data_IF_796095882316
#
_entry.id   IF_796095882316
#
_cell.length_a   1.000
_cell.length_b   1.000
_cell.length_c   1.000
_cell.angle_alpha   90.00
_cell.angle_beta   90.00
_cell.angle_gamma   90.00
#
_symmetry.space_group_name_H-M   'P 1'
#
loop_
_entity.id
_entity.type
_entity.pdbx_description
1 polymer ?
#
# COMPACT_ATOMS: atom_id res chain seq x y z
N UNK A 1 70.17 -7.14 31.34
CA UNK A 1 69.03 -7.56 31.08
C UNK A 1 67.63 -7.85 31.55
N UNK A 2 66.66 -7.11 31.63
CA UNK A 2 65.48 -6.30 32.36
C UNK A 2 64.20 -6.65 31.92
N UNK A 3 63.67 -8.02 32.17
CA UNK A 3 62.17 -8.48 31.69
C UNK A 3 61.44 -7.69 32.41
N UNK A 4 60.06 -6.44 32.24
CA UNK A 4 59.23 -6.44 32.67
C UNK A 4 58.29 -6.97 32.17
N UNK A 5 57.28 -7.05 32.65
CA UNK A 5 55.91 -7.42 32.76
C UNK A 5 54.40 -6.81 32.55
N UNK A 6 54.04 -6.60 31.48
CA UNK A 6 52.64 -6.41 30.91
C UNK A 6 52.02 -7.84 30.57
N UNK A 7 50.84 -8.80 30.93
CA UNK A 7 50.05 -8.48 31.95
C UNK A 7 48.97 -7.54 31.52
N UNK A 8 47.76 -8.45 30.45
CA UNK A 8 47.05 -8.00 29.84
C UNK A 8 45.51 -8.39 29.08
N UNK A 9 44.97 -9.24 30.09
CA UNK A 9 43.59 -9.78 30.03
C UNK A 9 43.11 -9.91 28.79
N UNK A 10 42.84 -11.47 27.92
CA UNK A 10 41.90 -11.81 27.24
C UNK A 10 40.48 -11.29 27.50
N UNK A 11 39.77 -10.64 27.00
CA UNK A 11 38.84 -9.89 26.95
C UNK A 11 37.77 -10.99 25.82
N UNK A 12 37.41 -12.13 26.59
CA UNK A 12 36.31 -13.14 26.47
C UNK A 12 35.22 -11.71 26.07
N UNK A 13 34.71 -12.02 24.54
CA UNK A 13 33.46 -10.82 24.49
C UNK A 13 32.45 -12.23 24.29
N UNK A 14 31.78 -12.44 25.51
CA UNK A 14 30.68 -13.08 25.75
C UNK A 14 29.54 -13.05 24.68
N UNK A 15 29.02 -13.67 23.82
CA UNK A 15 27.49 -13.94 23.09
C UNK A 15 26.51 -13.70 24.02
N UNK A 16 26.00 -12.36 23.62
CA UNK A 16 24.88 -11.97 24.21
C UNK A 16 23.84 -12.05 22.80
N UNK A 17 23.45 -13.23 22.41
CA UNK A 17 22.20 -12.84 21.41
C UNK A 17 20.90 -12.47 22.06
N UNK A 18 20.65 -11.42 21.95
CA UNK A 18 19.51 -10.89 21.85
C UNK A 18 18.10 -11.47 21.73
N UNK A 19 17.87 -12.60 22.32
CA UNK A 19 16.42 -13.00 21.59
C UNK A 19 15.47 -12.38 22.70
N UNK A 20 15.00 -11.27 22.59
CA UNK A 20 14.23 -10.64 23.46
C UNK A 20 12.78 -10.82 22.35
N UNK A 21 11.72 -11.73 23.06
CA UNK A 21 10.33 -11.65 23.27
C UNK A 21 10.09 -13.24 23.37
N UNK A 22 10.21 -13.28 24.94
CA UNK A 22 9.38 -14.57 25.02
C UNK A 22 7.71 -14.13 25.15
N UNK A 23 7.05 -14.66 24.37
CA UNK A 23 5.02 -14.23 25.06
C UNK A 23 5.10 -15.36 26.45
N UNK A 24 4.52 -14.62 27.75
CA UNK A 24 4.54 -15.48 28.64
C UNK A 24 2.94 -16.25 28.27
N UNK A 25 3.96 -17.65 27.98
CA UNK A 25 3.04 -18.51 27.76
C UNK A 25 2.13 -19.14 29.39
N UNK A 26 1.01 -18.62 29.37
CA UNK A 26 0.15 -19.47 30.72
C UNK A 26 0.22 -20.51 30.32
N UNK A 27 1.23 -21.73 30.98
CA UNK A 27 1.47 -23.72 30.84
C UNK A 27 0.33 -23.74 31.78
N UNK A 28 -0.88 -24.45 31.61
CA UNK A 28 -1.51 -25.13 31.98
C UNK A 28 -1.76 -26.44 32.78
N UNK A 29 -1.41 -25.67 34.12
CA UNK A 29 -1.27 -26.80 35.20
C UNK A 29 -1.57 -28.20 35.09
N UNK A 30 -2.92 -28.54 34.65
CA UNK A 30 -3.81 -29.63 34.98
C UNK A 30 -4.20 -29.95 33.84
N UNK A 31 -3.83 -31.23 32.84
CA UNK A 31 -4.73 -31.80 31.94
C UNK A 31 -6.13 -31.39 31.34
N UNK A 32 -7.25 -31.54 32.16
CA UNK A 32 -8.53 -30.64 31.30
C UNK A 32 -7.93 -29.05 31.14
N UNK A 33 -7.68 -28.46 31.63
CA UNK A 33 -7.18 -27.14 31.15
C UNK A 33 -6.31 -26.82 30.03
N UNK A 34 -5.71 -27.87 30.02
CA UNK A 34 -4.84 -27.70 28.88
C UNK A 34 -5.57 -28.33 27.24
N UNK A 35 -6.72 -29.11 27.96
CA UNK A 35 -7.36 -29.63 26.48
C UNK A 35 -8.61 -28.88 26.27
N UNK A 36 -9.16 -27.82 27.49
CA UNK A 36 -9.94 -26.88 26.83
C UNK A 36 -9.11 -25.55 26.01
N UNK A 37 -7.89 -25.61 26.38
CA UNK A 37 -7.22 -24.16 25.71
C UNK A 37 -6.56 -24.57 24.43
N UNK A 38 -6.62 -26.15 24.34
CA UNK A 38 -5.81 -26.59 23.05
C UNK A 38 -7.77 -26.73 21.98
N UNK A 39 -8.65 -26.48 22.55
CA UNK A 39 -9.73 -26.83 21.77
C UNK A 39 -9.91 -25.16 21.30
N UNK A 40 -10.21 -24.49 22.38
CA UNK A 40 -9.85 -22.88 21.89
C UNK A 40 -9.49 -22.14 20.88
N UNK A 41 -7.88 -22.73 21.24
CA UNK A 41 -6.87 -22.40 20.28
C UNK A 41 -7.20 -22.67 18.73
N UNK A 42 -7.69 -24.20 18.66
CA UNK A 42 -7.76 -24.94 17.35
C UNK A 42 -9.26 -24.24 16.80
N UNK A 43 -10.25 -23.81 17.44
CA UNK A 43 -11.58 -22.77 16.56
C UNK A 43 -10.99 -21.75 16.62
N UNK A 44 -10.31 -21.22 17.13
CA UNK A 44 -9.51 -19.58 16.66
C UNK A 44 -8.45 -19.59 15.46
N UNK A 45 -7.82 -21.11 14.89
CA UNK A 45 -7.28 -21.21 14.09
C UNK A 45 -7.87 -21.61 12.63
N UNK A 46 -8.97 -22.48 13.27
CA UNK A 46 -10.25 -22.61 11.90
C UNK A 46 -10.81 -21.58 11.30
N UNK A 47 -11.03 -20.38 12.03
CA UNK A 47 -11.86 -19.24 11.96
C UNK A 47 -10.86 -18.55 11.08
N UNK A 48 -9.47 -18.46 11.27
CA UNK A 48 -8.34 -17.71 10.59
C UNK A 48 -8.42 -17.93 9.17
N UNK A 49 -8.09 -19.46 9.30
CA UNK A 49 -7.63 -20.40 7.84
C UNK A 49 -9.34 -19.94 7.49
N UNK A 50 -10.32 -20.02 7.61
CA UNK A 50 -11.64 -19.43 6.67
C UNK A 50 -11.90 -18.37 5.96
N UNK A 51 -11.49 -17.24 7.24
CA UNK A 51 -10.65 -16.05 6.73
C UNK A 51 -9.98 -15.84 5.46
N UNK A 52 -9.00 -16.69 5.38
CA UNK A 52 -7.88 -16.17 4.85
C UNK A 52 -8.13 -17.10 3.15
N UNK A 53 -9.13 -18.18 3.11
CA UNK A 53 -9.65 -18.95 2.21
C UNK A 53 -10.91 -18.22 1.24
N UNK A 54 -11.64 -17.32 2.13
CA UNK A 54 -12.35 -15.73 1.76
C UNK A 54 -11.72 -14.99 1.13
N UNK A 55 -10.37 -14.90 1.80
CA UNK A 55 -9.76 -13.43 1.26
C UNK A 55 -8.67 -13.68 0.21
N UNK A 56 -8.43 -14.66 -0.08
CA UNK A 56 -7.47 -15.30 -1.21
C UNK A 56 -7.86 -14.37 -2.71
N UNK A 57 -9.32 -15.16 -3.27
CA UNK A 57 -9.48 -14.13 -4.27
C UNK A 57 -9.76 -13.11 -4.17
N UNK A 58 -9.88 -11.92 -3.34
CA UNK A 58 -9.73 -10.70 -3.07
C UNK A 58 -8.27 -9.85 -3.20
N UNK A 59 -7.55 -10.70 -2.75
CA UNK A 59 -6.34 -10.53 -2.68
C UNK A 59 -5.74 -10.39 -4.25
N UNK A 60 -5.94 -11.76 -4.95
CA UNK A 60 -5.63 -12.18 -6.37
C UNK A 60 -5.82 -10.83 -7.18
N UNK A 61 -7.15 -10.29 -6.75
CA UNK A 61 -7.57 -9.41 -7.46
C UNK A 61 -7.11 -8.01 -7.02
N UNK A 62 -6.56 -7.44 -5.96
CA UNK A 62 -5.74 -6.44 -5.99
C UNK A 62 -4.26 -6.17 -6.48
N UNK A 63 -3.72 -7.37 -6.27
CA UNK A 63 -2.74 -8.20 -7.04
C UNK A 63 -2.77 -8.18 -8.85
N UNK A 64 -3.69 -8.53 -9.22
CA UNK A 64 -4.03 -8.46 -10.88
C UNK A 64 -4.01 -6.85 -11.18
N UNK A 65 -4.55 -6.26 -10.25
CA UNK A 65 -4.70 -4.86 -11.51
C UNK A 65 -3.20 -3.71 -10.68
N UNK A 66 -2.54 -4.49 -9.44
CA UNK A 66 -1.21 -3.80 -9.51
C UNK A 66 -0.53 -4.19 -10.48
N UNK A 67 -0.72 -5.68 -11.19
CA UNK A 67 0.41 -5.44 -12.54
C UNK A 67 0.49 -5.44 -13.65
N UNK A 68 -0.70 -4.19 -13.58
CA UNK A 68 -1.01 -3.44 -14.84
C UNK A 68 0.12 -2.53 -14.58
N UNK A 69 1.02 -3.19 -15.21
CA UNK A 69 2.52 -2.12 -15.72
C UNK A 69 2.12 -1.03 -16.74
N UNK A 70 0.97 -0.88 -17.14
CA UNK A 70 1.21 0.41 -18.18
C UNK A 70 0.22 1.79 -17.55
N UNK A 71 -0.26 1.47 -16.09
CA UNK A 71 -0.90 2.37 -15.77
C UNK A 71 -2.17 2.62 -16.25
N UNK A 72 -3.44 2.84 -15.37
CA UNK A 72 -4.76 3.68 -16.36
C UNK A 72 -4.75 4.67 -16.14
N UNK A 73 -5.64 5.06 -17.55
CA UNK A 73 -6.08 6.46 -17.24
C UNK A 73 -7.24 7.42 -16.42
N UNK A 74 -6.68 8.18 -15.92
CA UNK A 74 -7.64 9.05 -15.00
C UNK A 74 -9.14 8.50 -15.09
N UNK A 75 -9.52 9.22 -16.42
CA UNK A 75 -11.18 8.87 -16.67
C UNK A 75 -11.57 7.88 -16.81
N UNK A 76 -10.81 6.64 -17.26
CA UNK A 76 -11.29 5.16 -16.99
C UNK A 76 -11.26 5.07 -15.35
N UNK A 77 -10.24 5.38 -14.65
CA UNK A 77 -10.42 5.11 -13.18
C UNK A 77 -11.68 5.81 -12.71
N UNK A 78 -11.94 6.58 -12.70
CA UNK A 78 -12.86 7.59 -12.63
C UNK A 78 -14.18 6.88 -13.06
N UNK A 79 -14.93 6.08 -13.70
CA UNK A 79 -15.64 5.54 -14.67
C UNK A 79 -15.85 4.25 -13.94
N UNK A 80 -14.33 3.60 -13.21
CA UNK A 80 -14.48 2.14 -12.27
C UNK A 80 -15.36 2.51 -11.30
N UNK A 81 -14.60 3.26 -10.39
CA UNK A 81 -15.08 4.04 -9.08
C UNK A 81 -16.53 4.86 -9.03
N UNK A 82 -17.19 5.02 -10.25
CA UNK A 82 -18.43 5.48 -10.19
C UNK A 82 -18.52 6.93 -10.36
N UNK A 83 -17.53 7.29 -10.11
CA UNK A 83 -17.55 8.95 -10.49
C UNK A 83 -17.80 9.48 -11.84
N UNK A 84 -18.01 11.15 -11.78
CA UNK A 84 -17.55 11.49 -12.99
C UNK A 84 -16.08 12.10 -13.25
N UNK A 85 -15.23 12.03 -14.82
CA UNK A 85 -14.36 12.61 -14.81
C UNK A 85 -14.04 14.00 -14.34
N UNK A 86 -14.89 14.80 -14.96
CA UNK A 86 -14.71 16.38 -14.90
C UNK A 86 -14.62 16.52 -13.09
N UNK A 87 -15.33 15.79 -12.65
CA UNK A 87 -15.19 15.93 -10.79
C UNK A 87 -14.03 15.55 -10.13
N UNK A 88 -13.87 14.62 -10.82
CA UNK A 88 -12.24 13.85 -10.13
C UNK A 88 -11.47 14.73 -10.74
N UNK A 89 -11.22 15.55 -11.79
CA UNK A 89 -10.12 16.61 -12.28
C UNK A 89 -10.08 17.42 -11.50
N UNK A 90 -11.40 18.26 -11.03
CA UNK A 90 -11.98 19.24 -10.52
C UNK A 90 -11.18 19.00 -8.85
N UNK A 91 -11.88 18.08 -8.23
CA UNK A 91 -11.14 17.70 -7.09
C UNK A 91 -9.86 17.74 -6.93
N UNK A 92 -9.02 16.66 -7.74
CA UNK A 92 -7.72 16.65 -8.11
C UNK A 92 -6.92 18.15 -8.05
N UNK A 93 -7.56 18.84 -8.75
CA UNK A 93 -6.85 20.42 -9.10
C UNK A 93 -7.07 21.37 -7.76
N UNK A 94 -8.34 21.23 -7.02
CA UNK A 94 -8.57 21.60 -5.59
C UNK A 94 -7.83 21.31 -4.87
N UNK A 95 -7.35 20.25 -4.52
CA UNK A 95 -6.47 19.60 -3.96
C UNK A 95 -5.01 19.39 -4.01
N UNK A 96 -4.33 20.42 -4.64
CA UNK A 96 -3.28 20.59 -5.55
C UNK A 96 -2.31 18.93 -6.01
N UNK A 97 -3.44 18.13 -6.74
CA UNK A 97 -2.39 16.98 -6.81
C UNK A 97 -2.16 16.96 -8.38
N UNK A 98 -3.28 17.70 -9.09
CA UNK A 98 -2.68 18.09 -10.41
C UNK A 98 -2.49 19.66 -10.61
N UNK A 99 -1.62 20.11 -11.37
CA UNK A 99 -1.62 21.71 -11.80
C UNK A 99 -3.21 22.29 -12.45
N UNK A 100 -3.38 23.24 -11.75
CA UNK A 100 -4.78 24.50 -11.93
C UNK A 100 -4.13 25.15 -12.80
N UNK A 101 -3.69 25.27 -13.87
CA UNK A 101 -3.49 26.24 -14.96
C UNK A 101 -2.00 26.49 -16.18
N UNK A 102 -2.60 27.21 -16.87
CA UNK A 102 -1.49 27.19 -18.42
C UNK A 102 -0.91 25.69 -18.67
N UNK A 103 0.01 26.04 -19.82
CA UNK A 103 0.19 24.77 -20.66
C UNK A 103 0.69 23.76 -20.01
N UNK A 104 0.73 23.24 -18.66
CA UNK A 104 0.69 21.86 -17.97
C UNK A 104 -0.45 22.05 -17.45
N UNK A 105 -1.20 22.41 -17.27
CA UNK A 105 -2.91 21.77 -17.28
C UNK A 105 -2.90 20.43 -17.20
N UNK A 106 -3.68 19.70 -15.68
CA UNK A 106 -3.94 18.49 -15.72
C UNK A 106 -2.84 17.69 -15.52
N UNK A 107 -1.75 18.06 -15.61
CA UNK A 107 -0.58 17.04 -15.37
C UNK A 107 -0.39 17.19 -13.45
N UNK A 108 0.55 16.22 -13.01
CA UNK A 108 0.36 15.81 -11.59
C UNK A 108 2.06 16.49 -11.43
N UNK A 109 1.61 17.27 -10.11
CA UNK A 109 2.95 18.02 -9.46
C UNK A 109 3.77 16.92 -9.21
N UNK A 110 5.32 16.79 -10.00
CA UNK A 110 6.75 16.54 -9.70
C UNK A 110 6.51 15.52 -8.25
N UNK A 111 6.15 15.93 -7.28
CA UNK A 111 5.90 15.37 -5.89
C UNK A 111 5.24 13.44 -6.08
N UNK A 112 4.30 14.06 -6.41
CA UNK A 112 3.73 12.52 -7.12
C UNK A 112 3.52 11.32 -7.96
N UNK A 113 4.74 11.88 -8.84
CA UNK A 113 5.10 11.73 -10.15
C UNK A 113 6.64 10.90 -8.99
N UNK A 114 7.27 11.42 -8.39
CA UNK A 114 8.45 10.74 -7.86
C UNK A 114 7.90 9.86 -6.93
N UNK A 115 6.73 9.94 -6.24
CA UNK A 115 6.02 9.59 -5.33
C UNK A 115 5.75 7.55 -5.57
N UNK A 116 5.72 7.75 -6.87
CA UNK A 116 5.25 6.87 -7.86
C UNK A 116 4.10 6.69 -8.27
N UNK A 117 2.86 7.47 -7.97
CA UNK A 117 1.68 7.32 -7.86
C UNK A 117 1.13 7.48 -9.56
N UNK A 118 1.54 8.58 -9.96
CA UNK A 118 1.59 9.10 -11.13
C UNK A 118 2.58 8.64 -12.48
N UNK A 119 1.88 8.11 -13.64
CA UNK A 119 3.19 8.24 -14.84
C UNK A 119 2.80 9.31 -16.08
N UNK A 120 3.81 9.84 -16.74
CA UNK A 120 2.92 10.77 -17.86
C UNK A 120 3.72 9.86 -18.95
N UNK A 121 2.85 9.92 -19.82
CA UNK A 121 2.64 9.39 -21.02
C UNK A 121 2.71 10.18 -22.18
N UNK A 122 3.75 10.35 -22.67
CA UNK A 122 4.15 11.52 -23.82
C UNK A 122 3.00 11.03 -25.30
N UNK A 123 3.00 11.64 -26.02
CA UNK A 123 2.49 11.58 -27.02
C UNK A 123 2.80 13.04 -28.22
N UNK A 124 2.21 12.31 -28.90
CA UNK A 124 1.93 13.51 -30.20
C UNK A 124 0.19 14.15 -30.54
N UNK A 125 0.07 15.06 -30.62
CA UNK A 125 -1.35 14.99 -31.35
C UNK A 125 -1.36 16.14 -32.77
N UNK A 126 -1.85 15.60 -33.95
CA UNK A 126 -1.78 17.01 -34.75
C UNK A 126 -2.84 17.82 -34.71
N UNK A 127 -2.53 19.73 -34.99
CA UNK A 127 -3.86 20.10 -34.68
C UNK A 127 -3.21 21.48 -35.93
N UNK A 128 -4.09 21.77 -36.98
CA UNK A 128 -4.42 22.30 -38.00
C UNK A 128 -2.77 22.34 -38.60
N UNK A 129 -2.55 20.98 -38.89
CA UNK A 129 -1.18 20.62 -39.31
C UNK A 129 0.19 20.67 -38.64
N UNK A 130 0.25 21.16 -37.28
CA UNK A 130 1.14 21.26 -36.92
C UNK A 130 1.30 20.19 -35.78
N UNK A 131 2.53 19.67 -35.79
CA UNK A 131 2.73 18.91 -34.83
C UNK A 131 2.77 18.67 -33.06
N UNK A 132 2.33 18.96 -32.17
CA UNK A 132 2.42 19.02 -31.49
C UNK A 132 2.54 18.13 -29.95
N UNK A 133 3.14 18.33 -28.81
CA UNK A 133 3.54 17.41 -27.88
C UNK A 133 1.97 17.57 -27.27
N UNK A 134 1.50 16.27 -26.62
CA UNK A 134 0.91 15.66 -25.70
C UNK A 134 1.79 15.29 -24.40
N UNK A 135 0.98 15.57 -23.53
CA UNK A 135 1.36 14.95 -22.03
C UNK A 135 0.13 14.27 -21.46
N UNK A 136 -0.20 12.73 -21.58
CA UNK A 136 -1.26 12.26 -20.66
C UNK A 136 -1.32 11.84 -19.17
N UNK A 137 -1.84 11.75 -18.63
CA UNK A 137 -1.39 11.59 -16.96
C UNK A 137 -2.09 10.13 -16.67
N UNK A 138 -1.38 9.34 -16.41
CA UNK A 138 -1.67 8.10 -16.07
C UNK A 138 -1.66 7.59 -14.69
N UNK A 139 -2.22 6.69 -14.22
CA UNK A 139 -2.48 6.12 -12.94
C UNK A 139 -1.47 5.26 -12.52
N UNK A 140 -1.04 4.72 -11.45
CA UNK A 140 -0.37 3.48 -11.43
C UNK A 140 -1.03 2.64 -10.53
N UNK A 141 -0.73 1.26 -10.21
CA UNK A 141 -1.95 0.75 -9.22
C UNK A 141 -1.26 0.94 -7.52
N UNK A 142 -0.36 1.62 -7.57
CA UNK A 142 -0.01 2.38 -6.02
C UNK A 142 -1.13 3.43 -6.25
N UNK A 143 -1.02 4.37 -7.39
CA UNK A 143 -1.39 5.74 -7.45
C UNK A 143 -3.27 5.29 -6.79
N UNK A 144 -3.95 3.96 -7.80
CA UNK A 144 -5.07 4.09 -7.80
C UNK A 144 -5.29 3.32 -5.91
N UNK A 145 -4.72 2.92 -5.31
CA UNK A 145 -5.09 3.02 -4.10
C UNK A 145 -4.95 3.86 -2.73
N UNK A 146 -3.68 4.63 -3.24
CA UNK A 146 -3.40 5.87 -2.55
C UNK A 146 -4.72 6.98 -2.98
N UNK A 147 -5.20 6.99 -4.02
CA UNK A 147 -5.79 8.11 -4.74
C UNK A 147 -7.64 7.98 -4.15
N UNK A 148 -7.63 6.31 -4.15
CA UNK A 148 -8.80 5.51 -3.49
C UNK A 148 -8.82 6.01 -2.18
N UNK A 149 -7.96 5.60 -1.28
CA UNK A 149 -8.10 6.16 -0.03
C UNK A 149 -8.23 8.04 0.36
N UNK A 150 -7.71 8.66 -0.70
CA UNK A 150 -7.71 10.13 0.01
C UNK A 150 -9.28 10.30 -0.66
N UNK A 151 -9.63 10.09 -1.71
CA UNK A 151 -10.92 10.16 -2.09
C UNK A 151 -12.48 9.91 -1.06
N UNK A 152 -11.92 8.82 -0.22
CA UNK A 152 -12.80 8.66 0.59
C UNK A 152 -12.74 9.66 2.44
N UNK A 153 -11.54 9.59 2.66
CA UNK A 153 -11.30 10.30 3.19
C UNK A 153 -11.53 12.03 2.73
N UNK A 154 -11.94 12.29 1.39
CA UNK A 154 -12.62 13.85 1.34
C UNK A 154 -14.04 13.29 1.28
N UNK A 155 -14.40 12.40 1.70
CA UNK A 155 -16.02 12.19 1.74
C UNK A 155 -16.56 11.91 -0.24
N UNK A 156 -15.98 12.11 -1.01
CA UNK A 156 -16.13 12.14 -2.82
C UNK A 156 -16.72 10.70 -3.04
N UNK A 157 -16.18 9.71 -2.19
CA UNK A 157 -16.20 8.45 -2.57
C UNK A 157 -17.07 7.83 -1.36
N UNK A 158 -18.43 7.66 -1.11
CA UNK A 158 -18.90 6.40 0.20
C UNK A 158 -17.82 5.74 0.45
N UNK A 159 -17.37 5.45 1.77
CA UNK A 159 -16.39 4.33 2.27
C UNK A 159 -17.81 3.33 1.83
N UNK A 160 -16.85 2.52 1.18
CA UNK A 160 -17.98 1.12 0.63
C UNK A 160 -17.55 0.49 2.62
N UNK A 161 -18.62 0.14 3.10
CA UNK A 161 -18.68 -0.71 4.03
C UNK A 161 -17.59 -2.28 3.72
N UNK A 162 -16.30 -2.32 4.64
CA UNK A 162 -15.61 -3.30 4.65
C UNK A 162 -16.90 -4.62 4.45
N UNK A 163 -16.92 -5.49 3.62
CA UNK A 163 -17.90 -6.31 3.90
C UNK A 163 -17.29 -7.29 4.66
N UNK A 164 -17.12 -6.93 5.67
CA UNK A 164 -16.65 -7.94 7.16
C UNK A 164 -16.95 -7.82 7.98
N UNK A 165 -18.12 -6.87 8.00
CA UNK A 165 -18.70 -6.42 9.41
C UNK A 165 -20.15 -7.25 9.24
N UNK A 166 -20.13 -8.40 9.90
CA UNK A 166 -20.98 -9.25 9.88
C UNK A 166 -20.02 -10.84 10.31
#
# INVERSE_FOLDING_TARGET
>A
MSATKKGGRCAAISSTANAGAKAAANIPQTLPEALRLAADLAEKASELENRLVAAAPKVDFADRVAEISKGISIPNYAKAVGLGPIKLFGWMRQQGILINGGQRHNLPMQRYIDSGYFAVRRGTYETNGEVRASFTTMLTGKGEQWLTKRLIAGGVLPEVPNADAE
#
